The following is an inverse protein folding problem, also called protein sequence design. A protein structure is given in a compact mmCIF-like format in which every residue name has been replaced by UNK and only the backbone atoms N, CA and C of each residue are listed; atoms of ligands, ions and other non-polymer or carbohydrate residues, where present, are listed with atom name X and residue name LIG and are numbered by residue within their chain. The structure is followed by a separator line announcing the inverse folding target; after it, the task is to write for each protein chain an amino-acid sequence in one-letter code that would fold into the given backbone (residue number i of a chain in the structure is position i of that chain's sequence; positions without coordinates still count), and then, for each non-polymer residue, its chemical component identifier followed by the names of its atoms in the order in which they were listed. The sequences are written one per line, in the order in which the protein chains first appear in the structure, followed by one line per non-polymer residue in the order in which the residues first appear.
data_IF_705431167417
#
_entry.id   IF_705431167417
#
_cell.length_a   1.000
_cell.length_b   1.000
_cell.length_c   1.000
_cell.angle_alpha   90.00
_cell.angle_beta   90.00
_cell.angle_gamma   90.00
#
_symmetry.space_group_name_H-M   'P 1'
#
loop_
_entity.id
_entity.type
_entity.pdbx_description
1 polymer ?
#
# COMPACT_ATOMS: atom_id res chain seq x y z
N UNK A 1 -35.55 24.09 19.84
CA UNK A 1 -34.81 23.10 19.25
C UNK A 1 -33.66 23.48 19.33
N UNK A 2 -33.27 22.63 20.15
CA UNK A 2 -31.62 21.89 20.23
C UNK A 2 -31.00 22.68 20.49
N UNK A 3 -30.35 22.53 21.90
CA UNK A 3 -28.98 23.06 22.21
C UNK A 3 -27.78 22.07 21.73
N UNK A 4 -27.14 22.67 21.07
CA UNK A 4 -25.84 21.97 20.66
C UNK A 4 -24.73 22.16 21.62
N UNK A 5 -24.96 21.52 22.78
CA UNK A 5 -23.80 21.33 23.27
C UNK A 5 -22.08 21.39 22.89
N UNK A 6 -21.46 22.23 22.57
CA UNK A 6 -20.25 21.78 21.91
C UNK A 6 -18.94 21.19 22.64
N UNK A 7 -18.74 19.92 23.22
CA UNK A 7 -17.79 19.87 23.67
C UNK A 7 -16.84 20.59 23.77
N UNK A 8 -16.06 20.65 24.70
CA UNK A 8 -14.73 21.00 24.91
C UNK A 8 -13.69 20.16 24.51
N UNK A 9 -13.04 20.01 23.38
CA UNK A 9 -12.34 19.57 22.97
C UNK A 9 -10.85 19.53 23.56
N UNK A 10 -10.26 19.37 24.81
CA UNK A 10 -9.84 19.63 25.92
C UNK A 10 -8.51 18.84 25.26
N UNK A 11 -7.44 19.52 24.32
CA UNK A 11 -6.09 18.92 24.07
C UNK A 11 -5.42 18.97 25.19
N UNK A 12 -5.07 17.25 25.47
CA UNK A 12 -3.88 17.50 26.53
C UNK A 12 -2.06 17.82 25.39
N UNK A 13 -2.08 18.46 26.24
CA UNK A 13 -1.08 19.46 25.86
C UNK A 13 0.57 18.53 26.46
N UNK A 14 0.40 17.31 25.48
CA UNK A 14 1.84 16.74 25.25
C UNK A 14 2.87 17.83 24.97
N UNK A 15 3.74 18.54 26.07
CA UNK A 15 4.97 19.45 25.43
C UNK A 15 5.55 18.62 24.48
N UNK A 16 5.56 18.92 23.08
CA UNK A 16 6.50 18.33 22.47
C UNK A 16 8.08 19.31 22.71
N UNK A 17 9.35 18.37 23.00
CA UNK A 17 10.60 19.11 23.01
C UNK A 17 10.91 20.18 21.94
N UNK A 18 11.57 20.81 22.98
CA UNK A 18 11.57 22.34 21.75
C UNK A 18 12.43 22.15 20.49
N UNK A 19 13.44 21.11 20.31
CA UNK A 19 14.36 20.56 19.60
C UNK A 19 13.48 20.07 18.64
N UNK A 20 12.47 19.57 18.77
CA UNK A 20 11.45 18.69 17.63
C UNK A 20 10.38 19.54 16.84
N UNK A 21 9.98 21.02 17.39
CA UNK A 21 9.26 22.09 16.64
C UNK A 21 10.19 22.56 15.52
N UNK A 22 9.36 22.13 14.49
CA UNK A 22 9.79 23.62 13.49
C UNK A 22 9.85 24.85 12.99
N UNK A 23 11.02 25.35 13.29
CA UNK A 23 11.29 26.66 13.69
C UNK A 23 11.66 27.68 12.86
N UNK A 24 12.53 26.77 11.68
CA UNK A 24 13.29 27.16 10.61
C UNK A 24 12.20 27.32 9.48
N UNK A 25 11.92 28.29 8.68
CA UNK A 25 11.70 28.72 7.14
C UNK A 25 12.20 28.16 5.81
N UNK A 26 11.77 27.68 4.76
CA UNK A 26 12.28 27.68 3.73
C UNK A 26 11.45 28.26 3.03
N UNK A 27 11.75 29.06 1.30
CA UNK A 27 11.05 29.39 0.72
C UNK A 27 11.36 29.19 -0.74
N UNK A 28 10.52 28.79 -1.67
CA UNK A 28 10.76 28.65 -2.88
C UNK A 28 9.35 29.25 -3.86
N UNK A 29 9.75 30.11 -4.99
CA UNK A 29 9.04 30.48 -6.13
C UNK A 29 9.49 29.38 -7.00
N UNK A 30 7.74 29.29 -7.97
CA UNK A 30 7.43 28.53 -8.75
C UNK A 30 7.20 29.30 -9.61
N UNK A 31 7.24 28.99 -10.98
CA UNK A 31 6.16 29.20 -12.33
C UNK A 31 5.11 28.74 -12.44
N UNK A 32 4.15 29.51 -13.16
CA UNK A 32 3.16 28.68 -13.28
C UNK A 32 2.49 27.26 -14.03
N UNK A 33 3.30 26.71 -14.35
CA UNK A 33 3.56 25.57 -15.08
C UNK A 33 3.33 24.54 -13.65
N UNK A 34 4.81 24.97 -13.11
CA UNK A 34 5.37 23.68 -11.94
C UNK A 34 4.20 24.25 -10.63
N UNK A 35 3.75 25.21 -10.61
CA UNK A 35 2.38 25.21 -9.50
C UNK A 35 1.52 24.40 -10.11
N UNK A 36 0.94 24.64 -11.25
CA UNK A 36 -0.39 23.45 -11.58
C UNK A 36 0.17 22.18 -11.16
N UNK A 37 1.47 21.63 -11.90
CA UNK A 37 1.98 20.02 -11.24
C UNK A 37 2.12 19.72 -9.84
N UNK A 38 2.91 21.07 -9.15
CA UNK A 38 2.68 20.83 -7.78
C UNK A 38 1.01 20.62 -6.72
N UNK A 39 0.29 21.24 -7.74
CA UNK A 39 -1.46 20.96 -7.13
C UNK A 39 -1.72 19.52 -7.52
N UNK A 40 -1.46 19.20 -8.45
CA UNK A 40 -2.07 17.92 -9.02
C UNK A 40 -1.15 17.06 -8.68
N UNK A 41 0.31 16.85 -8.08
CA UNK A 41 0.90 15.90 -6.83
C UNK A 41 0.37 16.15 -5.70
N UNK A 42 -0.01 17.14 -5.10
CA UNK A 42 0.07 17.11 -3.37
C UNK A 42 -1.18 16.37 -3.16
N UNK A 43 -2.11 16.30 -4.06
CA UNK A 43 -4.03 15.61 -3.57
C UNK A 43 -4.27 16.70 -2.51
N UNK A 44 -4.28 16.07 -1.44
CA UNK A 44 -5.18 16.59 -0.62
C UNK A 44 -4.80 17.35 0.66
N UNK A 45 -2.90 17.31 0.25
CA UNK A 45 -2.15 17.58 1.44
C UNK A 45 -2.00 19.38 1.52
N UNK A 46 -1.52 19.82 2.10
CA UNK A 46 -1.00 21.06 2.50
C UNK A 46 0.21 21.41 1.13
N UNK A 47 0.72 22.58 1.02
CA UNK A 47 1.48 22.83 -0.34
C UNK A 47 3.00 22.91 0.64
N UNK A 48 3.14 23.56 1.47
CA UNK A 48 4.07 23.46 2.94
C UNK A 48 4.70 21.97 3.20
N UNK A 49 3.56 21.23 3.52
CA UNK A 49 3.28 19.55 4.17
C UNK A 49 3.99 19.11 2.74
N UNK A 50 3.27 18.71 2.01
CA UNK A 50 3.65 17.90 0.96
C UNK A 50 4.64 17.99 0.10
N UNK A 51 5.65 19.53 0.41
CA UNK A 51 7.20 19.96 -0.16
C UNK A 51 7.89 19.54 0.86
N UNK A 52 7.36 19.37 2.24
CA UNK A 52 8.27 19.01 3.34
C UNK A 52 8.53 17.73 3.08
N UNK A 53 7.59 16.79 3.19
CA UNK A 53 7.69 14.92 2.68
C UNK A 53 8.05 15.01 1.34
N UNK A 54 8.37 15.48 0.36
CA UNK A 54 8.78 15.65 -0.71
C UNK A 54 10.31 15.63 -0.28
N UNK A 55 11.18 16.63 0.28
CA UNK A 55 12.40 16.87 0.16
C UNK A 55 13.20 16.34 1.18
N UNK A 56 12.18 15.02 2.13
CA UNK A 56 12.91 14.79 3.27
C UNK A 56 12.62 13.12 2.78
N UNK A 57 11.89 12.85 1.31
CA UNK A 57 11.91 11.51 1.03
C UNK A 57 10.84 10.72 1.44
N UNK A 58 10.41 10.91 2.62
CA UNK A 58 8.65 10.36 3.38
C UNK A 58 7.62 10.70 2.10
N UNK A 59 7.32 10.77 0.96
CA UNK A 59 5.90 10.56 0.25
C UNK A 59 6.18 8.93 -0.23
N UNK A 60 4.81 8.69 0.39
CA UNK A 60 4.59 6.96 -0.06
C UNK A 60 5.31 6.77 -1.37
N UNK A 61 6.66 5.86 -1.79
CA UNK A 61 7.05 5.53 -2.85
C UNK A 61 6.24 5.27 -4.38
N UNK A 62 6.25 5.62 -4.82
CA UNK A 62 5.47 5.38 -6.02
C UNK A 62 5.73 3.98 -6.47
N UNK A 63 5.21 3.00 -6.68
CA UNK A 63 5.59 1.71 -6.82
C UNK A 63 5.52 1.59 -7.78
N UNK A 64 6.59 1.45 -9.05
CA UNK A 64 7.09 1.37 -10.20
C UNK A 64 6.00 0.30 -10.83
N UNK A 65 5.63 1.20 -12.42
CA UNK A 65 4.17 0.54 -12.75
C UNK A 65 4.91 -0.90 -13.21
N UNK A 66 5.87 -1.17 -13.63
CA UNK A 66 6.40 -2.69 -13.59
C UNK A 66 5.93 -3.74 -12.11
N UNK A 67 6.34 -3.11 -11.03
CA UNK A 67 5.81 -4.26 -9.95
C UNK A 67 4.64 -4.38 -10.14
N UNK A 68 3.69 -2.89 -10.58
CA UNK A 68 1.99 -2.82 -10.60
C UNK A 68 1.67 -4.43 -10.91
N UNK A 69 1.86 -4.36 -11.89
CA UNK A 69 1.47 -5.42 -13.13
C UNK A 69 1.97 -6.83 -12.22
N UNK A 70 3.23 -6.82 -11.63
CA UNK A 70 4.03 -8.27 -11.20
C UNK A 70 3.28 -8.43 -9.90
N UNK A 71 2.95 -7.66 -9.17
CA UNK A 71 1.67 -7.81 -7.77
C UNK A 71 0.36 -8.51 -8.23
N UNK A 72 -0.23 -7.79 -9.49
CA UNK A 72 -1.48 -8.25 -9.70
C UNK A 72 -1.19 -10.15 -9.89
N UNK A 73 -0.52 -9.86 -10.63
CA UNK A 73 -0.29 -11.35 -11.54
C UNK A 73 0.11 -12.31 -10.19
N UNK A 74 0.83 -12.12 -8.95
CA UNK A 74 0.69 -12.83 -8.16
C UNK A 74 -0.35 -13.11 -6.94
N UNK A 75 -1.21 -11.98 -6.61
CA UNK A 75 -2.57 -12.00 -6.35
C UNK A 75 -3.39 -13.03 -6.69
N UNK A 76 -3.73 -12.78 -7.95
CA UNK A 76 -4.57 -14.04 -8.80
C UNK A 76 -4.19 -15.42 -8.49
N UNK A 77 -2.81 -16.01 -8.36
CA UNK A 77 -2.02 -16.92 -7.93
C UNK A 77 -2.67 -17.46 -6.29
N UNK A 78 -2.24 -16.31 -5.76
CA UNK A 78 -2.50 -16.25 -4.00
C UNK A 78 -3.94 -16.53 -4.08
N UNK A 79 -4.72 -15.93 -4.92
CA UNK A 79 -6.46 -15.93 -4.43
C UNK A 79 -6.88 -17.63 -5.21
N UNK A 80 -6.12 -18.05 -6.34
CA UNK A 80 -6.41 -19.54 -6.33
C UNK A 80 -5.80 -20.33 -5.97
N UNK A 81 -4.86 -20.52 -5.02
CA UNK A 81 -4.56 -21.13 -3.72
C UNK A 81 -5.09 -21.17 -2.55
N UNK A 82 -5.56 -19.72 -2.61
CA UNK A 82 -6.47 -20.04 -1.29
C UNK A 82 -8.03 -20.63 -1.24
N UNK A 83 -8.29 -20.80 -2.46
CA UNK A 83 -9.29 -21.62 -2.93
C UNK A 83 -9.34 -22.54 -3.34
N UNK A 84 -7.80 -23.01 -3.26
CA UNK A 84 -7.71 -24.83 -3.02
C UNK A 84 -7.78 -25.14 -1.46
N UNK A 85 -6.71 -24.44 -0.51
CA UNK A 85 -6.77 -24.26 0.82
C UNK A 85 -8.23 -24.34 1.29
N UNK A 86 -9.36 -23.15 0.93
CA UNK A 86 -10.66 -23.39 1.94
C UNK A 86 -11.60 -24.78 0.79
N UNK A 87 -11.52 -25.59 -0.46
CA UNK A 87 -11.87 -26.93 -0.78
C UNK A 87 -11.64 -27.66 0.06
N UNK A 88 -10.11 -27.38 0.46
CA UNK A 88 -9.75 -28.86 1.21
C UNK A 88 -10.34 -29.13 3.15
N UNK A 89 -10.29 -27.26 3.44
CA UNK A 89 -10.67 -27.30 4.76
C UNK A 89 -12.34 -27.66 4.84
N UNK A 90 -13.08 -27.57 3.88
CA UNK A 90 -14.18 -27.78 4.07
C UNK A 90 -14.43 -29.34 3.63
N UNK A 91 -13.41 -30.36 3.55
CA UNK A 91 -13.62 -31.77 3.23
C UNK A 91 -13.79 -32.08 4.57
N UNK A 92 -14.36 -33.08 4.50
CA UNK A 92 -14.71 -34.22 5.67
C UNK A 92 -13.26 -34.88 5.75
N UNK A 93 -13.29 -34.58 7.49
CA UNK A 93 -12.34 -35.03 8.61
C UNK A 93 -12.00 -37.01 8.13
N UNK A 94 -11.38 -37.67 7.13
CA UNK A 94 -10.86 -38.48 6.79
C UNK A 94 -10.89 -39.05 5.61
N UNK A 95 -11.56 -37.92 4.45
CA UNK A 95 -11.24 -37.98 3.15
C UNK A 95 -9.84 -38.22 2.55
N UNK A 96 -9.35 -39.27 1.86
CA UNK A 96 -8.24 -39.14 1.14
C UNK A 96 -7.64 -37.82 0.04
N UNK A 97 -7.11 -37.36 -0.62
CA UNK A 97 -7.23 -36.12 -1.30
C UNK A 97 -7.54 -36.85 -2.75
N UNK A 98 -8.12 -36.47 -3.43
CA UNK A 98 -8.30 -37.36 -4.48
C UNK A 98 -7.50 -36.99 -5.67
N UNK A 99 -7.34 -37.61 -6.54
CA UNK A 99 -5.99 -37.59 -7.69
C UNK A 99 -5.75 -35.93 -8.44
N UNK A 100 -7.84 -35.96 -8.63
CA UNK A 100 -7.45 -34.41 -9.57
C UNK A 100 -7.21 -33.19 -8.16
N UNK A 101 -7.71 -33.60 -7.01
CA UNK A 101 -6.69 -32.14 -5.81
C UNK A 101 -5.67 -32.24 -5.88
N UNK A 102 -5.08 -33.31 -6.06
CA UNK A 102 -3.27 -33.37 -6.13
C UNK A 102 -2.94 -32.43 -7.30
N UNK A 103 -3.07 -32.91 -8.59
CA UNK A 103 -3.15 -32.28 -9.33
C UNK A 103 -3.12 -30.75 -9.88
N UNK A 104 -4.44 -30.60 -9.29
CA UNK A 104 -4.60 -29.28 -9.15
C UNK A 104 -4.04 -28.06 -8.24
N UNK A 105 -3.40 -29.06 -7.32
CA UNK A 105 -2.36 -28.34 -6.07
C UNK A 105 -0.80 -28.25 -6.65
N UNK A 106 -0.44 -29.70 -7.58
CA UNK A 106 0.35 -29.41 -8.30
C UNK A 106 0.63 -28.75 -9.22
N UNK A 107 -0.47 -27.95 -10.11
CA UNK A 107 -0.15 -27.58 -11.25
C UNK A 107 -0.27 -25.68 -10.82
N UNK A 108 -0.78 -25.12 -9.54
CA UNK A 108 -0.69 -24.50 -9.35
C UNK A 108 0.42 -23.36 -8.40
N UNK A 109 0.81 -24.90 -7.74
CA UNK A 109 2.52 -25.13 -7.36
C UNK A 109 3.64 -24.71 -8.26
N UNK A 110 3.85 -25.29 -9.94
CA UNK A 110 4.13 -25.37 -10.65
C UNK A 110 4.03 -23.69 -11.70
N UNK A 111 2.98 -23.25 -11.48
CA UNK A 111 2.64 -22.08 -12.00
C UNK A 111 3.11 -20.94 -11.61
N UNK A 112 3.18 -21.32 -10.37
CA UNK A 112 3.70 -20.12 -9.19
C UNK A 112 5.52 -19.91 -9.27
N UNK A 113 5.44 -21.21 -9.22
CA UNK A 113 7.38 -21.45 -9.66
C UNK A 113 7.58 -20.64 -10.69
N UNK A 114 7.16 -20.80 -12.26
CA UNK A 114 7.36 -20.17 -13.23
C UNK A 114 7.05 -18.84 -13.18
N UNK A 115 6.12 -18.21 -12.54
CA UNK A 115 5.78 -16.60 -12.50
C UNK A 115 7.20 -16.21 -11.38
N UNK A 116 7.76 -17.17 -10.68
CA UNK A 116 8.55 -16.60 -9.71
C UNK A 116 9.83 -16.61 -10.08
N UNK A 117 10.26 -17.89 -10.84
CA UNK A 117 11.87 -17.93 -12.09
C UNK A 117 11.59 -17.02 -12.69
N UNK A 118 10.55 -16.93 -13.74
CA UNK A 118 10.92 -16.07 -14.77
C UNK A 118 10.67 -14.28 -14.87
N UNK A 119 9.62 -14.24 -13.75
CA UNK A 119 10.40 -12.64 -13.07
C UNK A 119 11.38 -12.64 -12.84
N UNK A 120 12.04 -12.15 -13.76
CA UNK A 120 14.38 -11.71 -13.92
C UNK A 120 14.17 -10.73 -12.84
N UNK A 121 14.13 -11.49 -11.54
CA UNK A 121 14.50 -10.97 -10.14
C UNK A 121 15.94 -10.00 -10.24
N UNK A 122 16.62 -10.28 -11.27
CA UNK A 122 18.11 -10.15 -11.82
C UNK A 122 18.52 -9.50 -12.88
N UNK A 123 18.22 -8.21 -12.83
CA UNK A 123 18.79 -7.51 -13.82
C UNK A 123 18.69 -5.86 -13.46
#
# INVERSE_FOLDING_TARGET
MKETIGLPFCKKNNKVPAKSLRTHCVSARFNHEELQLLNTKRGDKSKGEWLRLASLDKLPLSVPAINIEAWKSLSEISQKLNKLVAHLDNKSKGSSLTQTELFAVKRQISELRMKLITADLWK
#
